data_IF_205071780745
#
_entry.id   IF_205071780745
#
_cell.length_a   1.000
_cell.length_b   1.000
_cell.length_c   1.000
_cell.angle_alpha   90.00
_cell.angle_beta   90.00
_cell.angle_gamma   90.00
#
_symmetry.space_group_name_H-M   'P 1'
#
loop_
_entity.id
_entity.type
_entity.pdbx_description
1 polymer ?
#
# COMPACT_ATOMS: atom_id res chain seq x y z
N UNK A 1 -27.60 -21.35 -15.02
CA UNK A 1 -26.32 -20.99 -15.12
C UNK A 1 -26.06 -21.86 -16.19
N UNK A 2 -25.30 -20.41 -17.46
CA UNK A 2 -24.78 -21.33 -18.55
C UNK A 2 -23.45 -21.33 -18.19
N UNK A 3 -22.72 -22.26 -18.56
CA UNK A 3 -21.67 -22.98 -18.36
C UNK A 3 -20.40 -22.16 -19.07
N UNK A 4 -19.08 -21.51 -18.24
CA UNK A 4 -18.15 -20.75 -19.12
C UNK A 4 -17.18 -21.39 -19.04
N UNK A 5 -17.38 -22.81 -20.27
CA UNK A 5 -16.54 -23.60 -20.66
C UNK A 5 -17.61 -24.11 -22.20
N UNK A 6 -17.81 -22.85 -22.57
CA UNK A 6 -18.26 -23.06 -24.05
C UNK A 6 -17.23 -22.39 -25.39
N UNK A 7 -16.22 -23.83 -25.27
CA UNK A 7 -15.07 -23.59 -26.17
C UNK A 7 -15.37 -22.81 -27.48
N UNK A 8 -16.47 -22.29 -27.90
CA UNK A 8 -17.46 -21.29 -28.78
C UNK A 8 -17.24 -19.95 -28.39
N UNK A 9 -17.05 -19.55 -27.52
CA UNK A 9 -17.27 -18.22 -26.65
C UNK A 9 -16.19 -17.23 -26.75
N UNK A 10 -15.81 -16.83 -27.73
CA UNK A 10 -14.38 -15.77 -27.46
C UNK A 10 -13.93 -14.22 -26.77
N UNK A 11 -15.78 -14.58 -25.70
CA UNK A 11 -15.74 -13.11 -25.36
C UNK A 11 -14.92 -12.80 -23.78
N UNK A 12 -14.17 -11.99 -23.66
CA UNK A 12 -13.42 -11.85 -22.49
C UNK A 12 -13.81 -12.64 -21.29
N UNK A 13 -13.84 -13.09 -20.13
CA UNK A 13 -14.62 -13.47 -18.93
C UNK A 13 -14.02 -11.98 -18.25
N UNK A 14 -15.23 -11.32 -17.39
CA UNK A 14 -14.75 -10.22 -16.40
C UNK A 14 -15.08 -11.09 -14.80
N UNK A 15 -14.16 -11.23 -14.47
CA UNK A 15 -14.08 -11.70 -13.41
C UNK A 15 -14.49 -11.09 -11.85
N UNK A 16 -15.73 -10.41 -11.35
CA UNK A 16 -16.45 -9.53 -10.73
C UNK A 16 -16.70 -10.02 -8.93
N UNK A 17 -15.96 -11.13 -8.76
CA UNK A 17 -15.75 -11.75 -7.29
C UNK A 17 -14.63 -11.94 -6.95
N UNK A 18 -13.63 -11.30 -7.59
CA UNK A 18 -12.02 -11.35 -7.23
C UNK A 18 -11.50 -10.52 -5.87
N UNK A 19 -11.38 -10.41 -4.94
CA UNK A 19 -11.20 -9.95 -3.48
C UNK A 19 -9.79 -9.20 -3.35
N UNK A 20 -8.90 -9.49 -4.43
CA UNK A 20 -7.33 -9.01 -4.81
C UNK A 20 -7.52 -7.94 -5.67
N UNK A 21 -7.38 -6.63 -5.22
CA UNK A 21 -7.30 -5.74 -6.02
C UNK A 21 -6.21 -5.86 -7.09
N UNK A 22 -5.50 -6.05 -6.47
CA UNK A 22 -3.77 -6.19 -7.43
C UNK A 22 -3.70 -6.62 -8.92
N UNK A 23 -5.31 -7.27 -8.71
CA UNK A 23 -5.13 -8.24 -10.35
C UNK A 23 -5.15 -6.92 -11.63
N UNK A 24 -6.00 -5.75 -10.97
CA UNK A 24 -6.33 -4.26 -11.53
C UNK A 24 -5.35 -4.20 -11.47
N UNK A 25 -4.35 -2.91 -12.79
CA UNK A 25 -3.53 -1.81 -13.17
C UNK A 25 -4.06 -1.11 -12.42
N UNK A 26 -5.36 -0.46 -12.53
CA UNK A 26 -6.18 0.54 -11.88
C UNK A 26 -5.87 0.79 -10.25
N UNK A 27 -5.63 -0.28 -9.60
CA UNK A 27 -5.60 -0.54 -8.27
C UNK A 27 -4.02 -0.90 -7.55
N UNK A 28 -2.90 -0.74 -8.61
CA UNK A 28 -1.38 -0.80 -8.45
C UNK A 28 -1.25 0.40 -6.67
N UNK A 29 0.18 0.16 -6.42
CA UNK A 29 0.24 0.95 -5.23
C UNK A 29 0.85 1.94 -6.05
N UNK A 30 0.72 3.09 -5.76
CA UNK A 30 1.31 4.67 -6.05
C UNK A 30 2.75 4.45 -6.10
N UNK A 31 3.78 4.86 -7.04
CA UNK A 31 5.01 5.22 -7.44
C UNK A 31 5.70 5.33 -6.24
N UNK A 32 4.93 6.49 -5.29
CA UNK A 32 5.59 7.41 -3.81
C UNK A 32 5.68 6.20 -3.03
N UNK A 33 4.82 4.78 -2.45
CA UNK A 33 5.10 4.32 -1.91
C UNK A 33 5.84 3.08 -2.35
N UNK A 34 6.27 2.67 -3.52
CA UNK A 34 7.45 1.98 -4.21
C UNK A 34 8.62 2.64 -4.36
N UNK A 35 8.97 4.09 -4.30
CA UNK A 35 10.06 4.70 -3.99
C UNK A 35 10.57 4.48 -2.76
N UNK A 36 9.25 4.59 -1.32
CA UNK A 36 9.49 5.00 -0.01
C UNK A 36 10.06 3.85 0.63
N UNK A 37 9.31 2.13 -0.19
CA UNK A 37 9.94 1.01 -0.06
C UNK A 37 11.43 1.13 -0.62
N UNK A 38 11.61 1.19 -1.29
CA UNK A 38 13.01 1.00 -2.09
C UNK A 38 13.83 1.57 -1.23
N UNK A 39 14.05 3.04 -0.65
CA UNK A 39 15.03 4.21 -0.20
C UNK A 39 14.79 3.44 1.64
N UNK A 40 14.09 2.90 2.05
CA UNK A 40 14.07 2.23 3.17
C UNK A 40 15.07 0.96 3.26
N UNK A 41 15.14 0.27 2.16
CA UNK A 41 15.83 -1.00 2.22
C UNK A 41 16.92 -0.59 2.00
N UNK A 42 17.07 0.44 0.62
CA UNK A 42 18.41 1.06 0.30
C UNK A 42 19.28 1.50 1.55
N UNK A 43 18.41 1.89 2.82
CA UNK A 43 19.10 3.17 3.72
C UNK A 43 19.78 1.66 4.39
N UNK A 44 19.40 0.45 4.76
CA UNK A 44 19.98 -0.38 5.70
C UNK A 44 19.71 -0.60 7.12
N UNK A 45 18.62 0.24 7.13
CA UNK A 45 18.29 1.31 8.80
C UNK A 45 17.09 0.05 9.39
N UNK A 46 16.13 -0.24 8.80
CA UNK A 46 15.54 -1.33 9.12
C UNK A 46 15.95 -3.24 8.83
N UNK A 47 16.72 -3.33 8.87
CA UNK A 47 16.92 -4.55 8.99
C UNK A 47 17.40 -5.58 9.78
N UNK A 48 17.36 -5.24 10.94
CA UNK A 48 17.67 -5.38 12.15
C UNK A 48 16.04 -6.00 12.96
N UNK A 49 15.80 -6.67 13.86
CA UNK A 49 14.48 -6.89 14.66
C UNK A 49 14.17 -6.03 15.09
N UNK A 50 12.51 -5.62 14.47
CA UNK A 50 11.88 -5.01 15.19
C UNK A 50 11.21 -5.06 16.54
N UNK A 51 11.35 -3.99 17.46
CA UNK A 51 10.65 -4.23 18.57
C UNK A 51 9.19 -5.25 18.78
N UNK A 52 8.85 -5.43 19.87
CA UNK A 52 7.75 -6.69 19.32
C UNK A 52 6.51 -5.54 19.10
N UNK A 53 6.17 -4.61 19.75
CA UNK A 53 5.32 -3.57 18.89
C UNK A 53 5.33 -3.14 17.81
N UNK A 54 5.96 -3.13 17.02
CA UNK A 54 6.35 -2.65 15.88
C UNK A 54 7.96 -1.24 15.77
N UNK A 55 8.05 -0.72 14.87
CA UNK A 55 8.87 0.67 14.21
C UNK A 55 8.24 1.95 15.25
N UNK A 56 9.00 2.24 15.88
CA UNK A 56 7.82 3.39 17.12
C UNK A 56 7.80 5.00 15.97
N UNK A 57 8.54 5.41 15.01
CA UNK A 57 8.07 5.90 14.05
C UNK A 57 6.77 5.70 13.31
N UNK A 58 6.92 4.67 12.64
CA UNK A 58 5.68 3.89 11.98
C UNK A 58 4.80 4.29 12.84
N UNK A 59 4.52 3.78 14.03
CA UNK A 59 3.24 3.68 14.85
C UNK A 59 2.93 5.14 15.25
N UNK A 60 3.90 6.28 15.27
CA UNK A 60 3.45 7.28 15.73
C UNK A 60 2.78 7.81 14.18
N UNK A 61 3.61 8.11 12.93
CA UNK A 61 2.46 8.34 11.64
C UNK A 61 1.21 7.25 11.78
N UNK A 62 1.08 6.58 11.82
CA UNK A 62 -0.50 5.57 12.27
C UNK A 62 -1.05 6.87 12.91
N UNK A 63 -1.06 6.42 14.18
CA UNK A 63 -1.68 7.40 15.02
C UNK A 63 -2.46 8.62 14.60
N UNK A 64 -1.62 9.48 14.09
CA UNK A 64 -1.45 10.70 13.59
C UNK A 64 -2.51 10.85 12.59
N UNK A 65 -2.44 9.74 11.71
CA UNK A 65 -3.29 9.67 10.22
C UNK A 65 -4.55 9.23 10.74
N UNK A 66 -4.97 8.77 11.55
CA UNK A 66 -6.30 7.89 11.83
C UNK A 66 -6.78 8.92 13.09
N UNK A 67 -6.00 9.79 13.31
CA UNK A 67 -6.97 11.48 13.86
C UNK A 67 -7.44 11.96 13.34
N UNK A 68 -8.74 12.64 13.25
CA UNK A 68 -9.33 13.22 12.13
C UNK A 68 -9.12 14.93 12.24
N UNK A 69 -8.49 15.06 13.15
CA UNK A 69 -7.94 16.79 12.98
C UNK A 69 -6.41 17.22 12.37
N UNK A 70 -5.95 16.61 11.30
CA UNK A 70 -4.84 16.86 10.97
C UNK A 70 -4.63 16.42 9.42
N UNK A 71 -5.68 16.96 8.89
CA UNK A 71 -5.53 16.85 7.15
C UNK A 71 -4.79 18.60 7.21
N UNK A 72 -3.16 18.60 6.79
CA UNK A 72 -2.76 19.24 6.17
C UNK A 72 -1.56 20.32 6.51
N UNK A 73 -1.12 20.20 8.07
CA UNK A 73 -0.13 20.82 8.37
C UNK A 73 1.54 20.12 8.72
N UNK A 74 0.87 18.71 9.29
CA UNK A 74 2.24 18.01 9.73
C UNK A 74 3.28 17.47 8.63
N UNK A 75 2.81 17.52 7.36
CA UNK A 75 3.65 17.08 6.26
C UNK A 75 4.72 17.38 6.48
N UNK A 76 5.18 18.71 6.24
CA UNK A 76 5.97 19.84 5.78
C UNK A 76 6.96 19.80 7.24
N UNK A 77 6.48 19.36 8.38
CA UNK A 77 7.31 19.26 9.70
C UNK A 77 8.03 17.92 10.14
N UNK A 78 7.52 16.92 9.16
CA UNK A 78 8.41 15.40 8.90
C UNK A 78 9.20 15.68 7.94
N UNK A 79 9.08 16.22 7.05
CA UNK A 79 10.76 16.17 6.37
C UNK A 79 11.50 17.46 6.48
N UNK A 80 11.33 18.02 7.25
CA UNK A 80 12.36 18.94 7.84
C UNK A 80 13.17 18.29 9.09
N UNK A 81 12.81 16.89 9.44
CA UNK A 81 13.37 16.28 10.29
C UNK A 81 14.05 15.57 9.60
N UNK A 82 13.95 15.13 8.73
CA UNK A 82 15.07 14.03 7.96
C UNK A 82 16.78 14.13 7.57
#
# INVERSE_FOLDING_TARGET
MKNVNNLDDDRPTIMLGRSDPTEFQSFWTTQSVVDAVTDALQSFKFNSYCPTGGVLEARRYTCITSSPSMEGETYNEMENLR
#
